data_IF_514242232607
#
_entry.id   IF_514242232607
#
_cell.length_a   1.000
_cell.length_b   1.000
_cell.length_c   1.000
_cell.angle_alpha   90.00
_cell.angle_beta   90.00
_cell.angle_gamma   90.00
#
_symmetry.space_group_name_H-M   'P 1'
#
loop_
_entity.id
_entity.type
_entity.pdbx_description
1 polymer ?
#
# COMPACT_ATOMS: atom_id res chain seq x y z
N UNK A 1 -5.69 1.42 37.90
CA UNK A 1 -5.17 0.29 37.14
C UNK A 1 -5.96 -0.47 36.57
N UNK A 2 -7.10 0.29 35.73
CA UNK A 2 -7.94 -0.59 34.93
C UNK A 2 -7.83 -0.42 33.56
N UNK A 3 -7.55 1.49 33.10
CA UNK A 3 -7.59 1.75 31.99
C UNK A 3 -7.04 1.61 30.92
N UNK A 4 -5.62 1.37 31.37
CA UNK A 4 -4.65 1.29 30.38
C UNK A 4 -4.55 -0.21 30.45
N UNK A 5 -5.15 -1.69 30.98
CA UNK A 5 -5.76 -2.75 30.45
C UNK A 5 -6.73 -2.51 29.10
N UNK A 6 -7.44 -1.88 28.97
CA UNK A 6 -8.56 -1.25 27.97
C UNK A 6 -8.04 -0.69 27.27
N UNK A 7 -7.15 -0.14 27.12
CA UNK A 7 -6.48 0.87 25.86
C UNK A 7 -5.05 -0.07 25.14
N UNK A 8 -4.68 -1.13 25.96
CA UNK A 8 -4.15 -1.97 25.08
C UNK A 8 -4.39 -2.55 24.33
N UNK A 9 -5.70 -3.57 24.98
CA UNK A 9 -6.66 -4.59 24.42
C UNK A 9 -6.89 -3.86 23.31
N UNK A 10 -7.36 -2.79 23.44
CA UNK A 10 -7.99 -2.03 22.28
C UNK A 10 -7.08 -1.74 21.18
N UNK A 11 -5.71 -1.21 21.52
CA UNK A 11 -5.24 -1.13 20.32
C UNK A 11 -4.17 -2.75 19.91
N UNK A 12 -4.41 -3.77 20.54
CA UNK A 12 -3.77 -4.79 20.06
C UNK A 12 -5.20 -5.67 19.16
N UNK A 13 -6.86 -5.25 19.63
CA UNK A 13 -7.65 -5.36 18.89
C UNK A 13 -8.72 -4.40 17.89
N UNK A 14 -7.52 -2.72 18.12
CA UNK A 14 -8.24 -2.28 17.07
C UNK A 14 -7.80 -3.05 15.73
N UNK A 15 -9.13 -3.09 15.14
CA UNK A 15 -8.36 -4.22 13.59
C UNK A 15 -7.37 -3.16 12.91
N UNK A 16 -6.23 -2.37 13.24
CA UNK A 16 -5.78 -2.28 12.28
C UNK A 16 -4.44 -2.86 12.00
N UNK A 17 -4.14 -4.42 12.76
CA UNK A 17 -3.46 -5.43 12.54
C UNK A 17 -4.05 -6.14 11.61
N UNK A 18 -4.91 -5.95 10.82
CA UNK A 18 -5.97 -6.86 9.67
C UNK A 18 -6.86 -6.11 9.03
N UNK A 19 -6.51 -4.51 8.71
CA UNK A 19 -7.58 -4.40 7.76
C UNK A 19 -6.68 -4.03 6.50
N UNK A 20 -7.63 -5.13 5.99
CA UNK A 20 -7.00 -5.24 4.45
C UNK A 20 -7.68 -3.47 3.84
N UNK A 21 -6.23 -2.48 3.46
CA UNK A 21 -6.67 -1.70 2.77
C UNK A 21 -7.19 -1.70 1.24
N UNK A 22 -8.09 -2.21 1.24
CA UNK A 22 -9.58 -2.59 0.36
C UNK A 22 -9.99 -1.09 -0.36
N UNK A 23 -10.41 -0.42 0.95
CA UNK A 23 -11.32 0.24 0.47
C UNK A 23 -10.84 1.73 -0.47
N UNK A 24 -9.40 2.02 0.26
CA UNK A 24 -9.03 3.57 -0.77
C UNK A 24 -8.96 3.17 -2.01
N UNK A 25 -8.04 2.05 -2.49
CA UNK A 25 -8.14 2.12 -3.91
C UNK A 25 -8.87 1.87 -4.84
N UNK A 26 -9.77 0.79 -3.95
CA UNK A 26 -10.98 0.45 -5.18
C UNK A 26 -11.86 1.07 -5.36
N UNK A 27 -12.29 2.61 -4.62
CA UNK A 27 -13.09 3.38 -4.58
C UNK A 27 -13.42 3.87 -5.80
N UNK A 28 -12.57 4.99 -6.05
CA UNK A 28 -11.80 5.98 -7.13
C UNK A 28 -11.61 5.25 -8.62
N UNK A 29 -10.84 4.14 -8.94
CA UNK A 29 -10.83 3.57 -9.82
C UNK A 29 -11.63 2.59 -10.46
N UNK A 30 -12.61 1.71 -9.76
CA UNK A 30 -13.85 0.84 -10.34
C UNK A 30 -14.87 2.04 -10.60
N UNK A 31 -15.27 3.31 -9.82
CA UNK A 31 -16.60 3.95 -10.40
C UNK A 31 -16.56 4.45 -11.95
N UNK A 32 -15.19 4.72 -11.73
CA UNK A 32 -14.55 5.77 -13.46
C UNK A 32 -14.86 4.53 -14.44
N UNK A 33 -14.72 3.60 -14.24
CA UNK A 33 -14.68 2.22 -15.50
C UNK A 33 -16.05 1.90 -16.15
N UNK A 34 -16.98 1.91 -15.27
CA UNK A 34 -18.29 1.25 -16.01
C UNK A 34 -19.15 2.70 -16.67
N UNK A 35 -18.87 4.14 -16.65
CA UNK A 35 -19.55 5.41 -17.06
C UNK A 35 -19.39 5.54 -18.37
N UNK A 36 -19.15 4.89 -19.32
CA UNK A 36 -18.38 5.60 -20.73
C UNK A 36 -18.56 4.52 -21.74
N UNK A 37 -19.01 2.99 -21.79
CA UNK A 37 -18.67 2.48 -23.27
C UNK A 37 -20.31 1.97 -23.55
N UNK A 38 -21.40 2.21 -22.92
CA UNK A 38 -22.60 2.05 -23.81
C UNK A 38 -23.29 3.25 -24.99
N UNK A 39 -22.63 3.21 -26.17
CA UNK A 39 -23.42 3.22 -27.47
C UNK A 39 -22.67 3.19 -28.82
N UNK A 40 -23.54 2.82 -29.98
CA UNK A 40 -23.19 2.19 -30.93
C UNK A 40 -23.26 0.68 -31.29
N UNK A 41 -23.83 -0.22 -32.02
CA UNK A 41 -23.80 -1.42 -32.67
C UNK A 41 -22.64 -1.58 -33.74
N UNK A 42 -22.46 -2.87 -33.48
CA UNK A 42 -22.27 -3.89 -34.71
C UNK A 42 -20.99 -4.23 -35.78
N UNK A 43 -20.12 -3.19 -35.70
CA UNK A 43 -18.93 -3.03 -36.74
C UNK A 43 -17.93 -2.67 -36.01
N UNK A 44 -17.94 -2.39 -34.35
CA UNK A 44 -17.11 -2.18 -33.68
C UNK A 44 -16.55 -3.19 -32.36
N UNK A 45 -17.17 -4.64 -33.18
CA UNK A 45 -17.02 -5.56 -31.77
C UNK A 45 -15.75 -6.04 -31.83
N UNK A 46 -14.75 -6.10 -32.70
CA UNK A 46 -12.98 -6.72 -32.59
C UNK A 46 -12.56 -5.03 -31.87
N UNK A 47 -12.94 -4.08 -32.33
CA UNK A 47 -12.31 -2.43 -31.96
C UNK A 47 -12.30 -2.67 -30.70
N UNK A 48 -13.78 -2.62 -30.50
CA UNK A 48 -14.20 -2.46 -29.10
C UNK A 48 -13.74 -4.43 -27.66
N UNK A 49 -13.55 -4.88 -28.49
CA UNK A 49 -13.15 -6.34 -27.74
C UNK A 49 -11.42 -6.09 -27.27
N UNK A 50 -10.88 -5.49 -28.19
CA UNK A 50 -9.51 -5.38 -28.12
C UNK A 50 -8.91 -3.96 -27.53
N UNK A 51 -9.88 -3.05 -27.32
CA UNK A 51 -9.73 -1.76 -26.60
C UNK A 51 -10.17 -2.25 -24.72
N UNK A 52 -11.60 -3.23 -24.60
CA UNK A 52 -11.72 -3.55 -23.33
C UNK A 52 -10.68 -4.45 -23.09
N UNK A 53 -9.99 -5.20 -23.35
CA UNK A 53 -9.35 -6.19 -23.44
C UNK A 53 -7.93 -5.24 -22.79
N UNK A 54 -7.57 -4.01 -23.22
CA UNK A 54 -6.52 -3.79 -23.08
C UNK A 54 -6.41 -2.49 -21.73
N UNK A 55 -7.75 -2.00 -21.87
CA UNK A 55 -8.32 -1.38 -20.50
C UNK A 55 -8.45 -2.03 -19.24
N UNK A 56 -8.74 -3.88 -19.37
CA UNK A 56 -8.90 -4.68 -18.75
C UNK A 56 -7.70 -5.05 -17.63
N UNK A 57 -6.45 -5.21 -18.67
CA UNK A 57 -5.38 -5.14 -18.50
C UNK A 57 -4.58 -3.88 -17.66
N UNK A 58 -4.62 -3.09 -18.17
CA UNK A 58 -4.24 -1.62 -17.41
C UNK A 58 -4.79 -1.50 -16.53
N UNK A 59 -6.15 -1.69 -16.35
CA UNK A 59 -6.79 -1.90 -14.63
C UNK A 59 -5.95 -2.68 -13.68
N UNK A 60 -5.67 -4.15 -14.06
CA UNK A 60 -5.24 -4.93 -13.57
C UNK A 60 -4.27 -4.82 -12.78
N UNK A 61 -3.12 -4.52 -13.84
CA UNK A 61 -1.80 -3.65 -13.71
C UNK A 61 -1.61 -2.77 -11.92
N UNK A 62 -2.32 -1.74 -12.45
CA UNK A 62 -2.49 -0.74 -11.29
C UNK A 62 -3.12 -1.51 -10.14
N UNK A 63 -4.42 -2.02 -10.40
CA UNK A 63 -4.87 -2.72 -9.52
C UNK A 63 -3.75 -3.60 -7.98
N UNK A 64 -3.07 -4.33 -9.17
CA UNK A 64 -1.68 -5.38 -8.66
C UNK A 64 -0.66 -3.86 -7.79
N UNK A 65 -0.38 -3.36 -8.58
CA UNK A 65 0.95 -2.44 -8.41
C UNK A 65 0.38 -1.61 -7.05
N UNK A 66 -0.90 -0.75 -6.72
CA UNK A 66 -1.28 -0.45 -5.24
C UNK A 66 -1.61 -1.49 -4.46
N UNK A 67 -1.98 -2.79 -4.65
CA UNK A 67 -2.23 -3.66 -3.49
C UNK A 67 -0.72 -4.46 -2.93
N UNK A 68 0.10 -4.29 -3.66
CA UNK A 68 1.37 -5.18 -3.95
C UNK A 68 2.14 -3.85 -2.36
N UNK A 69 2.01 -2.54 -2.86
CA UNK A 69 2.64 -1.62 -2.56
C UNK A 69 1.71 -1.30 -0.98
N UNK A 70 0.43 -1.41 -0.82
CA UNK A 70 -0.76 -0.86 0.18
C UNK A 70 -0.48 -2.16 1.64
N UNK A 71 0.17 -3.55 0.92
CA UNK A 71 0.53 -4.40 2.11
C UNK A 71 1.43 -4.18 2.70
N UNK A 72 2.50 -3.76 1.61
CA UNK A 72 4.05 -3.22 2.47
C UNK A 72 3.82 -2.20 3.38
N UNK A 73 3.08 -1.40 2.74
CA UNK A 73 3.06 -0.08 4.02
C UNK A 73 2.22 -0.58 5.22
N UNK A 74 0.89 -1.40 4.93
CA UNK A 74 0.65 -1.42 6.11
C UNK A 74 1.44 -2.31 7.21
N UNK A 75 2.47 -3.26 6.60
CA UNK A 75 3.19 -4.02 7.45
C UNK A 75 3.95 -3.27 7.97
N UNK A 76 4.68 -2.14 7.36
CA UNK A 76 5.56 -1.31 8.13
C UNK A 76 4.96 -0.45 8.97
N UNK A 77 3.98 -0.50 8.66
CA UNK A 77 3.01 0.98 10.00
C UNK A 77 2.57 -0.38 11.20
N UNK A 78 2.45 -1.16 10.85
CA UNK A 78 2.18 -2.30 12.28
C UNK A 78 3.57 -2.96 13.02
N UNK A 79 4.58 -2.59 12.34
CA UNK A 79 6.10 -2.48 12.62
C UNK A 79 6.50 -1.89 13.74
N UNK A 80 6.02 -0.33 13.20
CA UNK A 80 6.14 0.90 14.32
C UNK A 80 5.37 0.62 15.20
N UNK A 81 4.31 0.36 14.90
CA UNK A 81 3.12 0.18 16.39
C UNK A 81 3.88 -0.91 17.38
N UNK A 82 4.40 -2.28 16.99
CA UNK A 82 5.15 -2.85 17.55
C UNK A 82 5.87 -2.47 18.77
N UNK A 83 6.90 -1.37 18.02
CA UNK A 83 7.80 -0.70 19.18
C UNK A 83 6.82 0.36 20.07
N UNK A 84 5.76 0.50 20.43
CA UNK A 84 4.68 1.13 21.21
C UNK A 84 4.60 0.91 22.91
N UNK A 85 4.75 1.49 23.72
CA UNK A 85 4.30 1.54 24.85
C UNK A 85 3.32 0.18 25.32
N UNK A 86 2.66 0.35 24.11
CA UNK A 86 1.22 -1.15 24.52
C UNK A 86 2.14 -2.19 24.32
N UNK A 87 3.03 -2.60 23.71
CA UNK A 87 4.23 -3.98 23.51
C UNK A 87 5.52 -3.59 24.30
N UNK A 88 4.95 -3.12 25.25
CA UNK A 88 5.94 -2.44 27.28
C UNK A 88 5.78 -4.19 27.92
N UNK A 89 6.85 -5.41 27.75
CA UNK A 89 6.66 -5.92 28.41
C UNK A 89 6.83 -6.03 29.95
N UNK A 90 7.83 -5.12 30.11
CA UNK A 90 7.84 -5.06 31.72
C UNK A 90 6.58 -4.44 32.86
N UNK A 91 5.27 -4.05 32.12
CA UNK A 91 4.02 -3.69 32.26
C UNK A 91 3.15 -4.99 32.54
N UNK A 92 3.41 -6.30 32.08
CA UNK A 92 2.85 -7.12 31.57
C UNK A 92 2.87 -8.28 32.80
N UNK A 93 1.46 -8.92 32.70
CA UNK A 93 1.25 -10.72 33.46
C UNK A 93 1.78 -10.81 32.90
N UNK A 94 2.24 -12.84 33.89
CA UNK A 94 2.76 -13.99 32.80
C UNK A 94 1.71 -14.33 31.49
N UNK A 95 0.23 -14.12 31.76
CA UNK A 95 -0.24 -14.66 30.77
C UNK A 95 -0.38 -13.48 29.70
N UNK A 96 -0.19 -12.42 30.09
CA UNK A 96 0.09 -11.02 28.62
C UNK A 96 1.42 -11.21 27.98
N UNK A 97 2.06 -11.68 29.10
CA UNK A 97 3.78 -11.58 28.17
C UNK A 97 3.52 -12.61 26.82
N UNK A 98 3.08 -13.66 27.05
CA UNK A 98 2.91 -14.94 25.85
C UNK A 98 2.69 -14.38 25.07
N UNK A 99 1.35 -13.47 24.67
CA UNK A 99 0.23 -12.83 24.35
C UNK A 99 1.43 -11.71 23.14
N UNK A 100 1.96 -11.14 24.32
CA UNK A 100 2.57 -9.59 23.58
C UNK A 100 3.46 -10.44 22.57
N UNK A 101 4.25 -11.59 22.79
CA UNK A 101 5.63 -11.59 22.15
C UNK A 101 5.28 -12.59 20.87
N UNK A 102 4.08 -13.07 21.11
CA UNK A 102 3.47 -14.01 19.85
C UNK A 102 3.25 -13.02 18.95
N UNK A 103 2.41 -11.69 19.15
CA UNK A 103 1.92 -11.04 18.47
C UNK A 103 3.35 -10.22 17.87
N UNK A 104 4.12 -9.70 19.00
CA UNK A 104 5.11 -9.64 18.11
C UNK A 104 6.25 -10.00 16.93
N UNK A 105 6.26 -11.01 17.33
CA UNK A 105 6.49 -12.35 16.32
C UNK A 105 5.46 -12.48 15.09
N UNK A 106 4.18 -12.34 14.93
CA UNK A 106 2.99 -12.08 13.92
C UNK A 106 3.84 -11.30 13.63
N UNK A 107 3.71 -10.05 13.76
CA UNK A 107 3.90 -8.62 13.56
C UNK A 107 5.43 -8.75 12.34
N UNK A 108 6.18 -9.32 13.31
CA UNK A 108 7.65 -9.26 12.31
C UNK A 108 7.18 -10.22 11.02
N UNK A 109 6.88 -11.28 11.46
CA UNK A 109 6.24 -12.41 9.99
C UNK A 109 5.17 -11.87 9.37
N UNK A 110 5.00 -10.85 9.32
CA UNK A 110 4.04 -10.22 8.60
C UNK A 110 4.48 -8.74 7.10
N UNK A 111 5.41 -8.51 8.13
CA UNK A 111 6.68 -7.65 7.57
C UNK A 111 6.94 -8.37 7.09
N UNK A 112 8.39 -9.44 7.28
CA UNK A 112 8.74 -10.19 6.21
C UNK A 112 8.56 -11.14 4.85
N UNK A 113 6.64 -11.42 5.33
CA UNK A 113 6.34 -11.69 3.88
C UNK A 113 6.28 -10.75 3.37
N UNK A 114 5.07 -9.65 3.56
CA UNK A 114 4.98 -8.45 2.98
C UNK A 114 6.52 -7.89 2.19
N UNK A 115 7.53 -7.62 2.48
CA UNK A 115 8.70 -7.46 2.26
C UNK A 115 9.25 -8.13 0.72
N UNK A 116 8.92 -9.48 1.55
CA UNK A 116 9.71 -10.41 0.34
C UNK A 116 8.56 -10.56 -1.26
N UNK A 117 7.32 -10.38 -0.45
CA UNK A 117 6.51 -10.16 -2.11
C UNK A 117 6.63 -8.97 -2.75
N UNK A 118 6.56 -7.48 -2.30
CA UNK A 118 7.17 -6.65 -2.37
C UNK A 118 8.55 -6.33 -3.62
N UNK A 119 9.13 -7.16 -2.81
CA UNK A 119 10.73 -7.46 -3.91
C UNK A 119 10.36 -8.23 -4.91
N UNK A 120 9.92 -9.61 -4.90
CA UNK A 120 9.57 -10.42 -5.91
C UNK A 120 8.97 -9.71 -6.63
N UNK A 121 7.66 -8.80 -6.49
CA UNK A 121 6.67 -7.97 -7.53
C UNK A 121 7.23 -7.04 -7.77
N UNK A 122 7.99 -6.07 -7.14
CA UNK A 122 8.46 -4.85 -8.24
C UNK A 122 8.86 -4.88 -9.42
N UNK A 123 9.87 -5.50 -10.01
CA UNK A 123 10.15 -5.41 -10.91
C UNK A 123 8.95 -6.05 -12.31
N UNK A 124 8.47 -7.00 -11.58
CA UNK A 124 7.42 -7.63 -12.86
C UNK A 124 5.79 -6.45 -12.98
N UNK A 125 6.00 -5.63 -12.02
CA UNK A 125 5.03 -3.94 -12.13
C UNK A 125 6.03 -3.62 -12.65
N UNK A 126 6.74 -2.88 -12.16
CA UNK A 126 7.33 -1.58 -13.13
C UNK A 126 7.70 -2.33 -14.52
N UNK A 127 7.50 -3.12 -14.83
CA UNK A 127 7.82 -3.91 -17.09
C UNK A 127 6.39 -3.85 -17.06
N UNK A 128 5.59 -4.41 -16.43
CA UNK A 128 4.05 -4.26 -17.07
C UNK A 128 3.30 -3.02 -16.59
N UNK A 129 3.54 -2.06 -15.92
CA UNK A 129 3.30 -0.90 -15.86
C UNK A 129 4.02 0.12 -17.07
N UNK A 130 5.08 -0.02 -17.45
CA UNK A 130 5.98 0.43 -18.67
C UNK A 130 4.78 -0.31 -20.20
N UNK A 131 4.67 -1.75 -20.43
CA UNK A 131 3.55 -1.93 -20.97
C UNK A 131 2.55 -1.34 -21.29
N UNK A 132 1.48 -1.14 -20.35
CA UNK A 132 0.32 -0.92 -20.51
C UNK A 132 0.24 0.62 -20.61
N UNK A 133 1.01 1.07 -20.20
CA UNK A 133 1.58 3.06 -20.48
C UNK A 133 2.64 3.28 -21.11
N UNK A 134 3.20 2.86 -22.22
CA UNK A 134 4.31 2.92 -22.74
C UNK A 134 4.82 4.29 -23.04
N UNK A 135 3.17 4.80 -23.69
CA UNK A 135 3.33 6.16 -24.11
C UNK A 135 3.35 7.15 -23.38
N UNK A 136 3.40 6.71 -22.15
CA UNK A 136 3.03 7.76 -21.11
C UNK A 136 4.46 7.42 -20.03
N UNK A 137 5.06 8.65 -20.46
CA UNK A 137 6.59 8.73 -19.75
C UNK A 137 6.36 8.87 -18.22
N UNK A 138 5.44 9.61 -17.76
CA UNK A 138 5.15 10.32 -16.40
C UNK A 138 4.58 9.76 -15.38
N UNK A 139 3.71 8.55 -15.82
CA UNK A 139 3.31 7.15 -15.19
C UNK A 139 4.56 6.33 -14.93
N UNK A 140 5.42 5.87 -15.50
CA UNK A 140 6.31 4.94 -15.43
C UNK A 140 7.62 6.04 -14.64
N UNK A 141 7.96 7.64 -14.74
CA UNK A 141 8.70 8.21 -13.67
C UNK A 141 7.88 7.96 -12.32
N UNK A 142 6.49 8.41 -12.08
CA UNK A 142 5.80 8.02 -11.28
C UNK A 142 5.96 6.93 -10.27
N UNK A 143 6.06 5.64 -10.97
CA UNK A 143 5.99 4.62 -10.40
C UNK A 143 6.96 4.26 -9.82
N UNK A 144 8.08 4.89 -10.97
CA UNK A 144 9.65 4.56 -9.90
C UNK A 144 10.00 4.82 -8.87
N UNK A 145 9.37 6.45 -8.96
CA UNK A 145 9.86 7.60 -7.72
C UNK A 145 9.12 6.55 -6.29
N UNK A 146 7.61 5.98 -6.99
CA UNK A 146 6.98 5.46 -5.63
C UNK A 146 7.17 4.35 -5.03
N UNK A 147 7.90 3.29 -5.94
CA UNK A 147 8.61 1.71 -5.81
C UNK A 147 10.14 2.25 -4.80
N UNK A 148 10.70 3.49 -5.24
CA UNK A 148 11.71 3.36 -4.62
C UNK A 148 11.60 4.27 -3.45
N UNK A 149 10.24 5.03 -2.94
CA UNK A 149 9.73 5.64 -1.38
C UNK A 149 9.61 4.79 -0.96
N UNK A 150 9.00 3.66 -1.32
CA UNK A 150 8.13 2.10 -0.44
C UNK A 150 9.36 1.61 -0.05
N UNK A 151 10.44 1.66 -0.42
CA UNK A 151 11.75 1.04 -0.38
C UNK A 151 12.30 1.31 0.94
N UNK A 152 12.65 3.08 0.96
CA UNK A 152 13.52 3.68 1.64
C UNK A 152 12.51 3.55 2.95
N UNK A 153 11.18 3.85 3.14
CA UNK A 153 10.19 3.74 4.05
C UNK A 153 10.08 2.30 4.79
N UNK A 154 10.06 1.34 4.18
CA UNK A 154 10.25 0.09 5.04
C UNK A 154 11.61 -0.19 5.56
N UNK A 155 12.93 0.51 4.82
CA UNK A 155 14.41 0.18 5.24
C UNK A 155 14.24 0.94 6.51
N UNK A 156 14.12 2.32 6.20
CA UNK A 156 13.85 3.36 8.11
C UNK A 156 12.93 2.51 8.87
N UNK A 157 12.10 2.09 8.45
CA UNK A 157 10.88 0.99 9.76
C UNK A 157 11.78 -0.13 9.90
N UNK A 158 12.81 -0.99 9.19
CA UNK A 158 13.14 -1.92 9.76
C UNK A 158 14.52 -1.47 10.85
N UNK A 159 14.90 -0.23 10.45
CA UNK A 159 16.46 0.26 11.20
C UNK A 159 15.39 1.18 12.31
N UNK A 160 14.47 1.44 12.15
CA UNK A 160 13.73 1.56 13.46
C UNK A 160 13.53 0.88 14.70
N UNK A 161 12.96 -0.45 14.17
CA UNK A 161 12.53 -1.60 15.03
C UNK A 161 13.72 -2.15 15.88
N UNK A 162 14.75 -2.50 14.83
CA UNK A 162 15.67 -2.94 15.07
C UNK A 162 16.95 -2.37 16.54
N UNK A 163 16.46 -0.44 16.33
CA UNK A 163 17.05 0.37 17.50
C UNK A 163 16.04 0.28 18.67
N UNK A 164 15.06 0.11 18.71
CA UNK A 164 14.40 0.53 19.33
C UNK A 164 13.40 -0.81 20.14
N UNK A 165 14.40 -1.51 21.06
CA UNK A 165 14.33 -2.29 21.61
C UNK A 165 13.11 -1.83 23.13
N UNK A 166 13.68 -0.66 23.42
CA UNK A 166 12.78 0.07 24.78
C UNK A 166 11.65 0.05 23.85
N UNK A 167 10.14 0.51 24.42
CA UNK A 167 8.82 0.79 24.22
C UNK A 167 9.11 2.42 24.23
N UNK A 168 8.62 3.60 22.98
CA UNK A 168 8.49 4.37 22.70
C UNK A 168 6.74 4.53 22.85
N UNK A 169 6.57 5.80 23.19
CA UNK A 169 5.37 6.97 23.24
C UNK A 169 5.13 7.13 22.30
N UNK A 170 3.34 7.98 22.21
CA UNK A 170 3.06 7.89 21.36
C UNK A 170 3.66 8.81 20.31
N UNK A 171 3.96 10.08 20.69
CA UNK A 171 4.60 11.21 20.02
C UNK A 171 6.14 10.88 19.49
N UNK A 172 6.71 10.20 19.86
CA UNK A 172 7.99 9.27 19.26
C UNK A 172 7.82 8.70 18.73
N UNK A 173 6.20 7.47 18.34
CA UNK A 173 5.62 7.16 17.53
C UNK A 173 5.50 7.55 16.15
N UNK A 174 5.14 8.96 16.14
CA UNK A 174 4.07 9.69 15.57
C UNK A 174 5.75 10.66 14.21
N UNK A 175 7.00 10.33 15.31
CA UNK A 175 7.99 10.72 14.61
C UNK A 175 8.49 9.75 13.63
N UNK A 176 8.56 8.41 14.09
CA UNK A 176 9.11 6.76 12.93
C UNK A 176 8.75 7.05 11.82
N UNK A 177 10.04 7.15 11.25
CA UNK A 177 10.34 7.48 9.83
C UNK A 177 9.28 8.28 8.50
N UNK A 178 8.98 9.27 10.08
CA UNK A 178 7.88 10.00 9.20
C UNK A 178 8.26 11.12 7.89
N UNK A 179 9.43 11.38 7.92
CA UNK A 179 9.69 11.80 6.38
C UNK A 179 9.95 11.09 5.21
N UNK A 180 9.86 9.73 5.61
CA UNK A 180 9.65 8.86 4.30
C UNK A 180 8.74 8.61 4.25
N UNK A 181 7.94 8.67 4.91
CA UNK A 181 6.18 8.05 4.98
C UNK A 181 5.80 9.40 4.34
N UNK A 182 6.01 10.41 4.38
CA UNK A 182 5.24 11.54 4.00
C UNK A 182 6.01 11.46 2.42
N UNK A 183 7.18 11.32 2.37
CA UNK A 183 7.74 11.14 0.61
C UNK A 183 6.96 10.31 -0.14
N UNK A 184 6.58 8.96 0.40
CA UNK A 184 6.10 7.79 -0.07
C UNK A 184 4.78 8.59 -0.01
N UNK A 185 4.23 9.41 0.42
CA UNK A 185 2.11 9.65 0.38
C UNK A 185 2.58 10.56 -0.92
N UNK A 186 3.44 11.39 -0.91
CA UNK A 186 3.51 12.34 -2.28
C UNK A 186 3.38 11.32 -3.80
N UNK A 187 4.58 10.76 -3.34
CA UNK A 187 4.61 9.85 -4.76
C UNK A 187 3.62 9.12 -5.22
N UNK A 188 3.10 8.11 -4.27
CA UNK A 188 1.31 7.48 -4.32
C UNK A 188 0.58 8.68 -5.31
N UNK A 189 0.57 10.11 -4.58
CA UNK A 189 -0.93 10.75 -5.13
C UNK A 189 -0.29 11.37 -6.35
N UNK A 190 0.75 11.50 -6.72
CA UNK A 190 1.56 11.35 -7.95
C UNK A 190 1.34 10.63 -8.41
N UNK A 191 1.64 9.28 -8.75
CA UNK A 191 1.07 8.34 -9.31
C UNK A 191 -0.43 7.94 -9.59
N UNK A 192 -1.02 8.38 -8.25
CA UNK A 192 -2.77 8.04 -8.79
C UNK A 192 -2.94 9.49 -9.78
N UNK A 193 -2.08 10.51 -9.78
CA UNK A 193 -2.60 11.93 -11.05
C UNK A 193 -2.50 11.62 -11.81
N UNK A 194 -0.94 10.61 -12.18
CA UNK A 194 -0.77 10.10 -13.60
C UNK A 194 -1.59 9.16 -14.76
N UNK A 195 -1.45 8.50 -13.57
CA UNK A 195 -2.32 7.18 -14.03
C UNK A 195 -4.01 7.85 -14.64
N UNK A 196 -4.56 9.13 -13.77
CA UNK A 196 -5.28 9.32 -14.03
C UNK A 196 -5.71 10.01 -15.44
N UNK A 197 -4.53 10.94 -15.47
CA UNK A 197 -4.79 11.92 -16.65
C UNK A 197 -3.84 11.07 -17.67
N UNK A 198 -3.27 10.34 -17.66
CA UNK A 198 -2.90 9.08 -18.70
C UNK A 198 -4.48 8.35 -19.69
N UNK A 199 -5.31 7.64 -19.04
CA UNK A 199 -6.76 7.93 -18.78
C UNK A 199 -7.60 8.38 -19.84
N UNK A 200 -7.45 9.58 -19.24
CA UNK A 200 -7.92 11.13 -20.07
C UNK A 200 -7.73 11.17 -21.19
N UNK A 201 -6.12 11.19 -21.63
CA UNK A 201 -5.69 11.36 -22.80
C UNK A 201 -5.74 10.31 -23.78
N UNK A 202 -6.08 8.64 -23.49
CA UNK A 202 -6.17 7.95 -24.24
C UNK A 202 -7.45 8.34 -24.72
N UNK A 203 -8.58 8.44 -23.70
CA UNK A 203 -10.07 8.74 -23.71
C UNK A 203 -10.33 9.62 -25.14
N UNK A 204 -9.64 10.83 -24.92
CA UNK A 204 -9.25 11.66 -26.36
C UNK A 204 -9.08 11.35 -27.25
N UNK A 205 -7.93 10.54 -27.25
CA UNK A 205 -7.21 10.40 -28.98
C UNK A 205 -8.49 9.24 -29.52
N UNK A 206 -9.09 8.35 -28.87
CA UNK A 206 -10.23 7.32 -29.06
C UNK A 206 -11.57 7.43 -30.16
N UNK A 207 -11.56 8.87 -30.30
CA UNK A 207 -12.60 9.77 -30.61
C UNK A 207 -12.60 10.00 -32.22
N UNK A 208 -13.08 9.18 -33.27
CA UNK A 208 -13.32 9.62 -34.48
C UNK A 208 -13.31 10.86 -34.94
#
# INVERSE_FOLDING_TARGET
MSETKSLWLSILNSSSVTALITTLVGGVIVAFVTSRYQDKEKERDRVRAETADYLERERKVVEDAFNVTGREIAACEDMIQATSTAFDERRRTASELKTIRNKKQEIVNHYNDADENWHAQRTTLTLRLRMEHGANQDVSSAWDKTSSTVTDFSDCVRIWFEQHTDPVDNDKLKEACASRKHSLDENLDLLTREILKSRQASSMTAKP
#
